data_IF_406333876750
#
_entry.id   IF_406333876750
#
_cell.length_a   1.000
_cell.length_b   1.000
_cell.length_c   1.000
_cell.angle_alpha   90.00
_cell.angle_beta   90.00
_cell.angle_gamma   90.00
#
_symmetry.space_group_name_H-M   'P 1'
#
loop_
_entity.id
_entity.type
_entity.pdbx_description
1 polymer ?
#
# COMPACT_ATOMS: atom_id res chain seq x y z
N UNK A 1 39.54 21.11 -1.75
CA UNK A 1 38.50 21.29 -0.72
C UNK A 1 36.62 21.70 -1.27
N UNK A 2 37.04 22.57 -2.33
CA UNK A 2 35.32 22.44 -2.77
C UNK A 2 34.76 21.11 -2.75
N UNK A 3 35.66 20.08 -3.71
CA UNK A 3 34.94 19.00 -4.20
C UNK A 3 34.21 18.08 -2.81
N UNK A 4 34.65 18.15 -1.83
CA UNK A 4 34.00 17.48 -0.34
C UNK A 4 33.07 18.27 -0.13
N UNK A 5 32.73 19.35 -0.55
CA UNK A 5 31.41 20.51 -0.20
C UNK A 5 30.38 19.82 -0.93
N UNK A 6 31.06 19.91 -2.04
CA UNK A 6 29.98 19.05 -3.19
C UNK A 6 29.52 17.69 -3.25
N UNK A 7 30.06 16.92 -2.65
CA UNK A 7 29.83 15.68 -2.39
C UNK A 7 28.98 15.51 -1.48
N UNK A 8 29.04 16.32 -0.13
CA UNK A 8 27.91 16.22 0.69
C UNK A 8 26.60 17.21 -0.04
N UNK A 9 26.56 18.08 -0.28
CA UNK A 9 25.62 18.57 -0.88
C UNK A 9 24.50 17.30 -1.97
N UNK A 10 25.10 16.79 -2.67
CA UNK A 10 25.04 15.84 -3.69
C UNK A 10 24.49 14.47 -2.94
N UNK A 11 25.28 13.89 -1.64
CA UNK A 11 24.56 13.61 -1.02
C UNK A 11 22.85 13.43 -0.26
N UNK A 12 22.85 14.67 0.55
CA UNK A 12 21.80 15.17 0.81
C UNK A 12 20.66 15.36 -0.17
N UNK A 13 21.07 15.74 -1.12
CA UNK A 13 19.96 16.43 -2.34
C UNK A 13 19.42 14.46 -2.67
N UNK A 14 20.46 13.92 -2.84
CA UNK A 14 20.38 12.21 -3.53
C UNK A 14 19.16 11.92 -2.28
N UNK A 15 19.69 11.59 -1.40
CA UNK A 15 18.93 10.68 -0.12
C UNK A 15 17.22 11.70 0.50
N UNK A 16 16.94 12.89 0.15
CA UNK A 16 15.98 13.56 0.90
C UNK A 16 15.50 14.69 -0.43
N UNK A 17 15.76 14.47 -1.52
CA UNK A 17 14.63 14.73 -2.61
C UNK A 17 14.59 13.57 -3.49
N UNK A 18 15.40 12.77 -3.77
CA UNK A 18 15.62 12.19 -5.42
C UNK A 18 15.19 10.94 -5.07
N UNK A 19 15.16 10.48 -3.81
CA UNK A 19 14.94 9.23 -3.51
C UNK A 19 13.75 9.13 -2.87
N UNK A 20 13.21 9.67 -1.76
CA UNK A 20 12.29 9.81 -1.53
C UNK A 20 11.14 10.17 -2.76
N UNK A 21 11.03 11.02 -3.35
CA UNK A 21 9.91 11.64 -4.60
C UNK A 21 9.88 10.22 -5.53
N UNK A 22 10.68 9.31 -5.72
CA UNK A 22 10.53 8.02 -6.48
C UNK A 22 10.04 7.29 -5.70
N UNK A 23 10.30 7.30 -4.15
CA UNK A 23 9.57 5.51 -3.75
C UNK A 23 8.38 5.92 -3.30
N UNK A 24 7.61 7.76 -2.95
CA UNK A 24 6.87 7.87 -2.71
C UNK A 24 5.95 7.20 -4.27
N UNK A 25 6.17 7.96 -5.66
CA UNK A 25 5.99 7.46 -6.88
C UNK A 25 5.57 6.29 -6.94
N UNK A 26 6.41 5.01 -6.20
CA UNK A 26 6.45 3.62 -6.41
C UNK A 26 5.34 3.26 -5.83
N UNK A 27 5.21 4.20 -4.01
CA UNK A 27 4.34 3.14 -3.26
C UNK A 27 2.42 3.65 -3.62
N UNK A 28 2.57 4.72 -4.26
CA UNK A 28 0.88 5.07 -5.52
C UNK A 28 0.72 4.20 -5.94
N UNK A 29 1.66 3.79 -7.11
CA UNK A 29 1.61 2.70 -7.80
C UNK A 29 1.22 1.25 -7.51
N UNK A 30 1.88 1.39 -6.53
CA UNK A 30 2.20 -0.26 -5.69
C UNK A 30 0.80 -0.20 -5.19
N UNK A 31 -0.09 0.77 -4.14
CA UNK A 31 -0.92 1.05 -3.66
C UNK A 31 -2.17 0.64 -4.91
N UNK A 32 -1.87 1.41 -5.46
CA UNK A 32 -3.26 1.23 -6.84
C UNK A 32 -2.78 0.04 -6.78
N UNK A 33 -2.17 -0.98 -7.99
CA UNK A 33 -2.16 -2.04 -8.28
C UNK A 33 -2.98 -2.68 -7.39
N UNK A 34 -2.13 -2.62 -6.00
CA UNK A 34 -2.89 -3.90 -5.08
C UNK A 34 -4.57 -3.67 -5.15
N UNK A 35 -5.04 -2.18 -5.15
CA UNK A 35 -6.56 -2.04 -4.89
C UNK A 35 -7.44 -2.90 -6.05
N UNK A 36 -6.36 -2.73 -6.87
CA UNK A 36 -7.27 -3.16 -8.32
C UNK A 36 -6.91 -5.00 -8.21
N UNK A 37 -6.00 -5.38 -7.00
CA UNK A 37 -5.59 -6.71 -7.65
C UNK A 37 -6.55 -7.19 -6.62
N UNK A 38 -7.10 -6.80 -5.90
CA UNK A 38 -8.28 -7.54 -5.01
C UNK A 38 -9.48 -6.89 -5.08
N UNK A 39 -9.36 -6.50 -6.48
CA UNK A 39 -10.91 -5.61 -7.00
C UNK A 39 -12.06 -5.28 -5.73
N UNK A 40 -11.35 -4.45 -5.16
CA UNK A 40 -12.27 -3.50 -4.45
C UNK A 40 -13.35 -2.49 -4.60
N UNK A 41 -12.54 -1.90 -5.77
CA UNK A 41 -13.96 -1.21 -6.57
C UNK A 41 -14.79 -2.04 -6.90
N UNK A 42 -14.48 -2.92 -7.85
CA UNK A 42 -15.70 -3.88 -8.23
C UNK A 42 -16.54 -4.55 -6.75
N UNK A 43 -16.01 -5.09 -5.93
CA UNK A 43 -16.77 -5.54 -4.69
C UNK A 43 -17.74 -4.55 -3.97
N UNK A 44 -17.14 -3.35 -3.97
CA UNK A 44 -17.78 -2.06 -3.46
C UNK A 44 -19.39 -1.77 -4.39
N UNK A 45 -18.99 -1.36 -5.80
CA UNK A 45 -19.90 -1.43 -7.31
C UNK A 45 -21.01 -2.45 -6.72
N UNK A 46 -20.26 -3.48 -6.96
CA UNK A 46 -21.69 -4.48 -6.92
C UNK A 46 -22.27 -5.06 -5.44
N UNK A 47 -21.68 -4.82 -4.57
CA UNK A 47 -22.07 -5.16 -3.11
C UNK A 47 -23.46 -5.67 -3.23
N UNK A 48 -24.76 -5.24 -3.17
CA UNK A 48 -25.91 -5.40 -3.42
C UNK A 48 -26.25 -6.57 -4.22
N UNK A 49 -25.65 -6.64 -5.05
CA UNK A 49 -25.84 -7.51 -6.47
C UNK A 49 -25.86 -9.23 -5.40
N UNK A 50 -26.29 -9.82 -6.40
CA UNK A 50 -26.28 -11.13 -6.01
C UNK A 50 -24.74 -11.53 -6.62
N UNK A 51 -24.39 -13.02 -6.01
CA UNK A 51 -22.68 -13.43 -6.74
C UNK A 51 -23.28 -14.26 -7.82
N UNK A 52 -24.47 -15.16 -8.14
CA UNK A 52 -24.64 -15.73 -8.41
C UNK A 52 -26.15 -15.44 -9.40
N UNK A 53 -26.84 -15.26 -10.55
CA UNK A 53 -27.99 -14.88 -10.99
C UNK A 53 -28.74 -16.12 -10.79
N UNK A 54 -29.68 -16.20 -9.98
CA UNK A 54 -31.00 -16.88 -9.96
C UNK A 54 -32.04 -16.52 -10.96
N UNK A 55 -32.71 -17.34 -11.05
CA UNK A 55 -34.15 -16.83 -11.65
C UNK A 55 -35.25 -16.93 -11.07
N UNK A 56 -35.11 -18.32 -10.17
CA UNK A 56 -36.37 -18.50 -8.89
C UNK A 56 -36.84 -17.65 -7.96
N UNK A 57 -37.29 -16.86 -7.84
CA UNK A 57 -38.01 -15.84 -6.69
C UNK A 57 -37.48 -16.63 -5.14
N UNK A 58 -37.72 -16.89 -4.81
CA UNK A 58 -37.66 -17.72 -3.83
C UNK A 58 -36.37 -17.59 -3.01
N UNK A 59 -35.30 -18.55 -4.06
CA UNK A 59 -33.58 -18.33 -4.13
C UNK A 59 -32.68 -17.03 -4.71
N UNK A 60 -33.41 -15.95 -4.81
CA UNK A 60 -33.15 -14.93 -5.60
C UNK A 60 -32.92 -13.84 -4.47
N UNK A 61 -33.49 -13.74 -3.69
CA UNK A 61 -33.57 -13.45 -2.50
C UNK A 61 -32.50 -13.86 -1.42
N UNK A 62 -32.62 -15.11 -1.30
CA UNK A 62 -31.49 -15.93 -0.41
C UNK A 62 -29.71 -15.53 -1.37
N UNK A 63 -30.03 -15.99 -2.37
CA UNK A 63 -28.71 -15.34 -3.15
C UNK A 63 -27.70 -13.93 -3.31
N UNK A 64 -28.67 -13.31 -3.08
CA UNK A 64 -28.20 -11.75 -2.64
C UNK A 64 -27.47 -11.53 -1.50
N UNK A 65 -28.51 -11.97 -0.34
CA UNK A 65 -27.80 -12.36 1.35
C UNK A 65 -26.87 -12.77 1.42
N UNK A 66 -26.78 -14.12 0.58
CA UNK A 66 -25.26 -14.92 0.80
C UNK A 66 -24.03 -14.05 -0.22
N UNK A 67 -24.97 -13.57 -0.99
CA UNK A 67 -23.78 -12.25 -1.76
C UNK A 67 -22.76 -11.41 -0.68
N UNK A 68 -23.99 -10.93 -0.06
CA UNK A 68 -23.96 -9.77 0.83
C UNK A 68 -22.57 -10.05 1.54
N UNK A 69 -23.04 -11.58 2.42
CA UNK A 69 -22.06 -12.33 3.51
C UNK A 69 -20.94 -12.14 3.04
N UNK A 70 -21.14 -12.89 1.67
CA UNK A 70 -19.60 -13.46 1.58
C UNK A 70 -18.36 -12.20 1.01
N UNK A 71 -19.12 -11.11 0.18
CA UNK A 71 -18.65 -9.99 -0.43
C UNK A 71 -17.77 -8.80 1.08
N UNK A 72 -18.87 -9.23 2.22
CA UNK A 72 -18.76 -8.43 3.00
C UNK A 72 -17.12 -8.97 4.07
N UNK A 73 -17.33 -10.50 3.82
CA UNK A 73 -16.10 -11.13 4.68
C UNK A 73 -15.18 -10.95 3.53
N UNK A 74 -14.69 -10.79 2.35
CA UNK A 74 -13.85 -10.55 1.36
C UNK A 74 -13.35 -9.08 1.61
N UNK A 75 -14.16 -8.39 1.41
CA UNK A 75 -14.13 -6.87 1.83
C UNK A 75 -12.80 -6.62 3.21
N UNK A 76 -13.19 -6.89 3.91
CA UNK A 76 -12.87 -7.20 5.19
C UNK A 76 -11.59 -7.69 4.84
N UNK A 77 -11.30 -8.88 4.34
CA UNK A 77 -9.83 -9.45 4.70
C UNK A 77 -8.96 -8.43 3.73
N UNK A 78 -9.90 -7.82 2.28
CA UNK A 78 -8.65 -7.15 1.64
C UNK A 78 -8.30 -5.36 2.16
N UNK A 79 -8.95 -5.25 2.73
CA UNK A 79 -8.72 -3.99 3.78
C UNK A 79 -7.95 -4.54 4.87
N UNK A 80 -8.31 -5.30 5.38
CA UNK A 80 -6.59 -5.97 6.62
C UNK A 80 -5.34 -6.41 5.77
N UNK A 81 -5.37 -6.66 4.51
CA UNK A 81 -4.24 -6.40 3.62
C UNK A 81 -4.00 -5.43 3.46
N UNK A 82 -4.58 -4.61 3.08
CA UNK A 82 -3.90 -3.54 2.95
C UNK A 82 -3.37 -2.53 4.04
N UNK A 83 -4.50 -2.55 4.93
CA UNK A 83 -3.47 -1.77 6.49
C UNK A 83 -2.36 -2.84 6.34
N UNK A 84 -2.12 -4.02 5.94
CA UNK A 84 -1.05 -4.39 6.47
C UNK A 84 0.22 -4.21 5.22
N UNK A 85 -0.09 -3.83 4.03
CA UNK A 85 0.66 -3.51 3.02
C UNK A 85 1.17 -1.94 3.45
N UNK A 86 0.17 -0.66 3.78
CA UNK A 86 0.30 0.48 4.58
C UNK A 86 1.41 0.44 5.53
N UNK A 87 1.47 -0.54 6.31
CA UNK A 87 2.25 -0.62 7.53
C UNK A 87 3.55 -0.95 7.07
N UNK A 88 4.10 -1.83 6.19
CA UNK A 88 5.20 -1.95 5.72
C UNK A 88 5.54 -0.83 4.75
N UNK A 89 5.28 0.11 4.11
CA UNK A 89 5.22 1.39 3.49
C UNK A 89 5.63 2.23 4.88
N UNK A 90 5.16 2.39 5.44
CA UNK A 90 5.90 3.26 6.48
C UNK A 90 7.04 2.60 7.45
N UNK A 91 6.93 1.48 7.59
CA UNK A 91 7.88 0.72 8.30
C UNK A 91 9.22 1.04 7.26
N UNK A 92 9.71 0.85 6.10
CA UNK A 92 10.55 1.25 5.03
C UNK A 92 10.81 2.44 4.92
N UNK A 93 9.93 3.04 4.90
CA UNK A 93 9.57 4.77 4.85
C UNK A 93 10.78 4.86 6.46
N UNK A 94 10.62 4.71 7.22
CA UNK A 94 11.08 5.46 8.64
C UNK A 94 12.43 4.44 8.45
N UNK A 95 12.49 3.34 8.15
CA UNK A 95 13.84 2.59 8.16
C UNK A 95 14.69 3.88 6.94
N UNK A 96 14.36 3.87 6.08
CA UNK A 96 14.86 4.23 4.81
C UNK A 96 15.42 5.81 5.48
N UNK A 97 14.88 6.80 6.25
CA UNK A 97 15.08 8.33 6.46
C UNK A 97 16.14 7.92 7.70
N UNK A 98 15.89 6.61 8.58
CA UNK A 98 16.94 6.49 9.79
C UNK A 98 18.35 5.70 9.48
N UNK A 99 18.35 5.50 7.99
CA UNK A 99 19.50 4.71 7.32
C UNK A 99 20.65 5.62 7.34
N UNK A 100 20.90 7.03 6.72
CA UNK A 100 22.16 7.48 7.16
C UNK A 100 22.67 8.43 8.77
N UNK A 101 21.50 8.48 9.33
CA UNK A 101 21.69 8.86 10.65
C UNK A 101 22.85 7.44 11.11
N UNK A 102 21.98 6.15 10.78
CA UNK A 102 22.68 5.18 11.34
C UNK A 102 23.98 4.75 11.09
N UNK A 103 24.30 5.25 9.43
CA UNK A 103 25.40 5.38 9.19
C UNK A 103 26.69 6.05 9.48
N UNK A 104 25.93 7.19 9.79
CA UNK A 104 27.06 8.27 10.46
C UNK A 104 26.95 8.17 11.88
N UNK A 105 26.31 7.50 12.70
CA UNK A 105 26.45 6.89 14.02
C UNK A 105 27.59 5.35 13.97
N UNK A 106 27.38 4.56 13.05
CA UNK A 106 28.52 3.77 13.14
C UNK A 106 29.91 4.07 12.64
N UNK A 107 30.25 5.44 12.33
CA UNK A 107 31.27 5.97 12.27
C UNK A 107 32.12 6.03 13.44
N UNK A 108 31.22 6.32 14.82
CA UNK A 108 31.47 7.22 16.01
C UNK A 108 31.59 5.94 17.04
N UNK A 109 31.18 4.49 16.68
CA UNK A 109 31.42 3.30 17.13
C UNK A 109 32.59 2.91 17.10
N UNK A 110 33.38 2.39 18.38
CA UNK A 110 34.84 1.92 18.44
C UNK A 110 34.45 0.50 17.66
#
# INVERSE_FOLDING_TARGET
MLFYVELLFIFLRFWFLEVPTSVFKFFIFLNKSFIQLVSLPLLIKTFFRPWKNEYREGLVGFSIVMGIFIKLFVILTDIFMLLVLLSLEIITTILFFCFPFAVILLLFIK
#
